data_IF_347952158492
#
_entry.id   IF_347952158492
#
_cell.length_a   1.000
_cell.length_b   1.000
_cell.length_c   1.000
_cell.angle_alpha   90.00
_cell.angle_beta   90.00
_cell.angle_gamma   90.00
#
_symmetry.space_group_name_H-M   'P 1'
#
loop_
_entity.id
_entity.type
_entity.pdbx_description
1 polymer ?
#
# COMPACT_ATOMS: atom_id res chain seq x y z
N UNK A 1 5.67 -0.86 27.29
CA UNK A 1 4.99 -2.11 27.59
C UNK A 1 3.79 -2.49 26.79
N UNK A 2 3.06 -2.59 26.00
CA UNK A 2 1.88 -3.37 25.61
C UNK A 2 0.79 -4.94 26.79
N UNK A 3 0.26 -4.39 26.74
CA UNK A 3 -0.77 -5.90 27.83
C UNK A 3 -0.98 -6.30 26.91
N UNK A 4 -1.91 -6.41 25.80
CA UNK A 4 -1.93 -6.95 24.42
C UNK A 4 -1.54 -7.11 23.26
N UNK A 5 -1.09 -7.83 22.53
CA UNK A 5 -0.66 -7.87 20.94
C UNK A 5 -1.66 -9.19 20.36
N UNK A 6 -2.49 -8.83 19.52
CA UNK A 6 -3.38 -9.78 18.91
C UNK A 6 -3.10 -9.53 17.28
N UNK A 7 -3.08 -10.75 16.64
CA UNK A 7 -3.06 -10.33 14.77
C UNK A 7 -4.28 -10.85 14.45
N UNK A 8 -4.92 -9.73 13.92
CA UNK A 8 -6.62 -10.13 13.17
C UNK A 8 -6.07 -10.28 11.94
N UNK A 9 -7.03 -10.76 11.47
CA UNK A 9 -7.30 -11.32 10.15
C UNK A 9 -8.47 -10.52 9.51
N UNK A 10 -8.59 -9.31 9.30
CA UNK A 10 -9.72 -8.34 9.50
C UNK A 10 -10.52 -8.61 7.81
N UNK A 11 -12.16 -9.24 7.61
CA UNK A 11 -12.74 -9.42 6.14
C UNK A 11 -12.94 -8.14 5.78
N UNK A 12 -12.53 -7.42 4.67
CA UNK A 12 -13.24 -6.56 3.88
C UNK A 12 -14.40 -6.63 2.89
N UNK A 13 -14.63 -8.09 2.75
CA UNK A 13 -15.44 -8.66 1.53
C UNK A 13 -16.68 -7.41 1.84
N UNK A 14 -17.40 -7.01 3.15
CA UNK A 14 -18.75 -6.32 3.73
C UNK A 14 -18.63 -5.00 2.66
N UNK A 15 -17.34 -4.70 2.59
CA UNK A 15 -17.33 -3.03 2.15
C UNK A 15 -17.70 -2.89 0.38
N UNK A 16 -17.40 -4.47 -0.01
CA UNK A 16 -17.96 -4.76 -1.76
C UNK A 16 -19.23 -4.61 -1.75
N UNK A 17 -20.28 -4.76 -0.65
CA UNK A 17 -21.66 -5.57 -1.26
C UNK A 17 -22.40 -4.29 -0.36
N UNK A 18 -21.95 -3.71 0.44
CA UNK A 18 -23.00 -2.47 0.81
C UNK A 18 -22.82 -1.07 0.85
N UNK A 19 -21.39 -1.22 -0.03
CA UNK A 19 -21.13 0.35 -0.63
C UNK A 19 -20.63 0.23 -2.56
N UNK A 20 -21.20 1.54 -2.62
CA UNK A 20 -20.65 2.41 -4.10
C UNK A 20 -19.52 2.01 -4.42
N UNK A 21 -18.95 1.61 -5.72
CA UNK A 21 -17.05 1.74 -6.27
C UNK A 21 -16.83 3.07 -5.61
N UNK A 22 -16.98 4.42 -5.71
CA UNK A 22 -16.25 5.33 -5.03
C UNK A 22 -16.06 5.34 -3.80
N UNK A 23 -16.93 4.99 -2.86
CA UNK A 23 -16.77 5.13 -1.15
C UNK A 23 -15.35 3.78 -1.03
N UNK A 24 -15.74 2.80 -1.37
CA UNK A 24 -15.46 1.57 -0.63
C UNK A 24 -14.29 1.49 0.05
N UNK A 25 -12.83 2.02 -0.57
CA UNK A 25 -11.99 2.31 0.39
C UNK A 25 -12.10 3.01 1.64
N UNK A 26 -13.01 4.43 1.77
CA UNK A 26 -13.21 4.96 2.82
C UNK A 26 -13.57 4.57 3.96
N UNK A 27 -14.86 3.25 3.76
CA UNK A 27 -15.68 2.79 4.46
C UNK A 27 -14.89 1.08 5.23
N UNK A 28 -13.94 1.17 4.13
CA UNK A 28 -12.71 -0.26 4.57
C UNK A 28 -11.90 0.58 5.91
N UNK A 29 -11.13 1.53 5.89
CA UNK A 29 -11.04 2.09 6.66
C UNK A 29 -11.59 2.27 8.26
N UNK A 30 -13.34 2.64 8.11
CA UNK A 30 -13.96 2.92 8.79
C UNK A 30 -14.33 1.53 9.49
N UNK A 31 -14.21 0.36 9.06
CA UNK A 31 -14.68 -0.98 9.10
C UNK A 31 -13.69 -1.33 9.95
N UNK A 32 -12.14 -0.92 9.64
CA UNK A 32 -11.31 -1.52 10.00
C UNK A 32 -11.12 -0.59 11.51
N UNK A 33 -11.37 0.41 11.82
CA UNK A 33 -11.81 0.83 13.21
C UNK A 33 -12.96 0.34 14.16
N UNK A 34 -14.25 -0.03 13.68
CA UNK A 34 -15.00 -0.55 14.16
C UNK A 34 -14.89 -1.92 14.40
N UNK A 35 -14.07 -2.94 13.90
CA UNK A 35 -13.60 -4.38 13.99
C UNK A 35 -12.63 -4.21 15.11
N UNK A 36 -11.68 -3.12 15.19
CA UNK A 36 -10.53 -3.22 16.63
C UNK A 36 -11.09 -2.82 17.85
N UNK A 37 -11.93 -1.48 17.67
CA UNK A 37 -13.18 -1.24 18.48
C UNK A 37 -13.58 -2.33 19.11
N UNK A 38 -14.41 -3.19 18.49
CA UNK A 38 -15.21 -3.68 18.94
C UNK A 38 -14.19 -5.58 19.93
N UNK A 39 -13.22 -5.62 19.18
CA UNK A 39 -12.25 -6.60 19.49
C UNK A 39 -11.74 -6.64 20.69
N UNK A 40 -10.90 -5.20 20.36
CA UNK A 40 -9.91 -4.64 21.53
C UNK A 40 -10.96 -4.29 23.06
N UNK A 41 -12.48 -4.07 22.67
CA UNK A 41 -13.07 -3.93 23.72
C UNK A 41 -12.79 -2.07 24.00
N UNK A 42 -12.87 -0.89 23.12
CA UNK A 42 -11.87 0.01 22.84
C UNK A 42 -13.29 1.48 22.69
N UNK A 43 -13.36 2.21 23.03
CA UNK A 43 -13.96 3.21 22.37
C UNK A 43 -13.74 3.69 20.76
N UNK A 44 -14.14 4.09 19.50
CA UNK A 44 -13.99 4.10 18.60
C UNK A 44 -12.68 5.46 18.52
N UNK A 45 -12.61 6.38 19.08
CA UNK A 45 -11.66 7.42 19.38
C UNK A 45 -10.63 7.38 19.06
N UNK A 46 -10.08 6.06 20.52
CA UNK A 46 -8.94 5.92 20.68
C UNK A 46 -7.89 4.43 19.85
N UNK A 47 -8.63 4.43 18.47
CA UNK A 47 -8.53 3.46 17.74
C UNK A 47 -7.34 4.78 16.85
N UNK A 48 -5.91 4.32 16.71
CA UNK A 48 -4.72 5.00 15.77
C UNK A 48 -4.79 3.89 15.32
N UNK A 49 -4.69 4.14 13.31
CA UNK A 49 -4.49 3.58 12.47
C UNK A 49 -2.77 3.97 11.98
N UNK A 50 -2.12 2.77 12.00
CA UNK A 50 -0.85 3.40 11.22
C UNK A 50 -0.90 3.68 9.73
N UNK A 51 -0.21 4.56 9.07
CA UNK A 51 0.11 4.60 7.69
C UNK A 51 0.17 4.04 6.89
N UNK A 52 1.02 3.07 7.03
CA UNK A 52 1.03 2.09 6.55
C UNK A 52 -0.47 1.12 5.93
N UNK A 53 -0.99 0.95 7.02
CA UNK A 53 -2.22 0.05 7.36
C UNK A 53 -3.22 1.26 6.22
N UNK A 54 -3.16 2.46 5.73
CA UNK A 54 -3.97 3.25 4.84
C UNK A 54 -3.21 2.71 3.66
N UNK A 55 -1.93 2.87 3.59
CA UNK A 55 -1.63 2.49 1.95
C UNK A 55 -1.78 1.13 1.65
N UNK A 56 -2.08 0.33 2.24
CA UNK A 56 -2.45 -1.16 1.98
C UNK A 56 -3.96 -1.12 1.26
N UNK A 57 -4.56 -0.48 2.66
CA UNK A 57 -6.24 -0.39 2.01
C UNK A 57 -6.02 0.32 0.70
N UNK A 58 -5.71 1.19 0.36
CA UNK A 58 -5.71 2.46 -1.18
C UNK A 58 -4.57 1.71 -2.19
N UNK A 59 -3.50 0.98 -1.66
CA UNK A 59 -2.75 0.20 -2.95
C UNK A 59 -3.55 0.25 -4.40
N UNK A 60 -4.91 -0.59 -4.24
CA UNK A 60 -5.78 -0.22 -5.74
C UNK A 60 -6.85 0.45 -6.16
N UNK A 61 -6.18 1.89 -5.51
CA UNK A 61 -7.31 3.26 -5.74
C UNK A 61 -8.44 2.84 -4.19
N UNK A 62 -9.36 3.73 -5.03
CA UNK A 62 -10.59 4.10 -3.93
C UNK A 62 -11.57 2.71 -4.22
N UNK A 63 -11.57 2.43 -5.43
CA UNK A 63 -12.47 1.10 -6.55
C UNK A 63 -12.30 -0.05 -5.59
N UNK A 64 -11.21 -0.99 -5.63
CA UNK A 64 -11.22 -2.11 -5.18
C UNK A 64 -10.42 -2.11 -3.95
N UNK A 65 -10.43 -2.02 -3.01
CA UNK A 65 -9.67 -2.22 -1.68
C UNK A 65 -9.48 -3.44 -1.44
N UNK A 66 -8.15 -4.24 -0.72
CA UNK A 66 -7.84 -5.46 -0.39
C UNK A 66 -9.18 -6.37 0.27
N UNK A 67 -9.40 -7.54 0.06
CA UNK A 67 -10.35 -8.50 0.46
C UNK A 67 -10.21 -8.76 1.85
N UNK A 68 -8.92 -8.79 2.26
CA UNK A 68 -8.47 -9.50 3.71
C UNK A 68 -6.78 -8.92 3.83
N UNK A 69 -7.31 -8.18 4.91
CA UNK A 69 -5.57 -7.66 5.57
C UNK A 69 -5.61 -8.11 6.87
N UNK A 70 -4.00 -8.73 6.91
CA UNK A 70 -3.58 -9.26 8.55
C UNK A 70 -3.41 -7.73 9.15
N UNK A 71 -3.44 -7.91 10.54
CA UNK A 71 -2.85 -6.36 10.91
C UNK A 71 -2.79 -7.06 12.79
N UNK A 72 -1.76 -6.38 12.86
CA UNK A 72 -1.21 -6.49 14.29
C UNK A 72 -1.66 -5.81 15.15
N UNK A 73 -2.58 -5.70 16.03
CA UNK A 73 -2.57 -4.80 17.30
C UNK A 73 -2.51 -4.94 18.51
N UNK A 74 -1.93 -3.43 18.99
CA UNK A 74 -1.43 -3.52 20.07
C UNK A 74 -2.25 -2.59 20.96
N UNK A 75 -2.44 -3.04 22.80
CA UNK A 75 -2.85 -2.18 23.05
C UNK A 75 -2.12 -1.95 24.34
N UNK A 76 -2.30 -0.51 24.56
CA UNK A 76 -1.43 0.76 25.24
C UNK A 76 -2.06 0.31 26.62
N UNK A 77 -0.98 0.98 27.86
CA UNK A 77 -2.03 0.72 29.09
C UNK A 77 -3.06 2.12 29.21
N UNK A 78 -2.81 2.77 28.52
CA UNK A 78 -3.37 4.02 28.56
C UNK A 78 -5.05 3.91 27.65
N UNK A 79 -5.07 2.22 26.95
CA UNK A 79 -6.50 2.34 26.36
C UNK A 79 -6.08 2.53 25.13
N UNK A 80 -5.05 2.99 24.20
CA UNK A 80 -4.93 3.54 22.79
C UNK A 80 -4.72 1.84 22.50
N UNK A 81 -4.79 1.87 20.79
CA UNK A 81 -4.85 0.61 20.09
C UNK A 81 -4.19 0.90 18.95
N UNK A 82 -2.70 0.60 18.57
CA UNK A 82 -2.21 0.48 17.58
C UNK A 82 -2.41 -0.70 16.82
N UNK A 83 -2.57 -0.28 15.12
CA UNK A 83 -3.17 -0.81 14.33
C UNK A 83 -1.65 -0.92 13.41
N UNK A 84 -1.08 -1.99 13.07
CA UNK A 84 0.56 -2.23 12.21
C UNK A 84 -0.28 -3.21 11.61
N UNK A 85 0.48 -3.03 10.08
CA UNK A 85 -0.02 -3.69 8.88
C UNK A 85 1.32 -4.91 8.95
N UNK A 86 1.28 -6.18 9.01
CA UNK A 86 1.55 -7.57 8.98
C UNK A 86 1.71 -7.75 8.20
N UNK A 87 1.29 -7.33 6.95
CA UNK A 87 1.70 -8.15 5.33
C UNK A 87 3.54 -8.94 5.32
N UNK A 88 3.41 -9.84 5.62
CA UNK A 88 4.90 -10.64 5.01
C UNK A 88 4.23 -10.68 3.51
N UNK A 89 4.95 -10.22 2.65
CA UNK A 89 5.18 -9.89 1.04
C UNK A 89 6.80 -10.61 1.33
N UNK A 90 7.01 -12.25 1.68
CA UNK A 90 8.05 -12.58 0.32
C UNK A 90 7.31 -13.67 -0.66
N UNK A 91 6.98 -13.30 -1.45
CA UNK A 91 7.14 -14.10 -2.84
C UNK A 91 8.90 -14.18 -2.85
N UNK A 92 9.46 -15.54 -2.17
CA UNK A 92 10.62 -15.81 -2.22
C UNK A 92 10.88 -16.16 -4.10
N UNK A 93 11.67 -15.20 -4.97
CA UNK A 93 12.05 -15.34 -5.93
C UNK A 93 13.59 -15.12 -5.57
N UNK A 94 14.52 -16.30 -6.74
CA UNK A 94 15.68 -16.34 -6.61
C UNK A 94 16.16 -17.56 -5.57
N UNK A 95 17.28 -18.44 -6.38
CA UNK A 95 17.83 -18.83 -7.16
C UNK A 95 18.67 -19.71 -7.56
N UNK A 96 19.27 -19.89 -8.80
CA UNK A 96 20.19 -20.88 -9.23
C UNK A 96 19.44 -22.01 -10.17
N UNK A 97 19.71 -22.11 -12.00
CA UNK A 97 20.87 -21.52 -12.71
C UNK A 97 21.55 -23.02 -13.48
N UNK A 98 21.21 -23.03 -14.59
CA UNK A 98 22.67 -23.61 -15.30
C UNK A 98 22.08 -23.10 -16.62
N UNK A 99 23.02 -22.11 -16.56
CA UNK A 99 24.14 -22.08 -17.76
C UNK A 99 23.89 -21.63 -19.40
N UNK A 100 24.12 -20.83 -20.19
CA UNK A 100 25.35 -19.89 -20.21
C UNK A 100 25.65 -20.25 -21.45
N UNK A 101 26.34 -19.96 -22.62
CA UNK A 101 26.93 -20.00 -23.94
C UNK A 101 26.06 -19.83 -24.55
N UNK A 102 26.04 -19.36 -26.26
CA UNK A 102 27.00 -18.67 -26.98
C UNK A 102 26.18 -17.33 -27.24
N UNK A 103 26.08 -15.98 -27.23
CA UNK A 103 27.21 -15.72 -28.04
C UNK A 103 27.08 -13.98 -27.59
N UNK A 104 27.80 -13.20 -27.10
CA UNK A 104 28.14 -11.32 -26.62
C UNK A 104 29.65 -11.77 -28.50
N UNK A 105 29.07 -9.89 -28.38
CA UNK A 105 28.74 -9.00 -28.77
C UNK A 105 28.75 -7.65 -29.76
N UNK A 106 28.20 -6.58 -29.54
CA UNK A 106 29.14 -5.50 -30.43
C UNK A 106 28.04 -4.24 -30.10
N UNK A 107 27.73 -2.80 -29.94
CA UNK A 107 29.00 -2.10 -29.04
C UNK A 107 27.92 -0.73 -28.99
N UNK A 108 27.75 0.12 -27.83
CA UNK A 108 27.47 1.33 -27.97
C UNK A 108 28.57 2.07 -28.77
N UNK A 109 28.60 3.94 -29.43
CA UNK A 109 28.35 4.84 -28.07
C UNK A 109 27.21 5.78 -28.55
N UNK A 110 27.32 6.75 -27.49
CA UNK A 110 26.91 8.43 -27.47
C UNK A 110 27.42 9.35 -27.75
N UNK A 111 26.44 10.61 -28.29
CA UNK A 111 26.93 12.05 -28.61
C UNK A 111 26.84 12.43 -29.57
N UNK A 112 25.65 13.07 -30.05
CA UNK A 112 25.77 14.01 -30.84
C UNK A 112 24.63 15.26 -30.22
N UNK A 113 24.99 16.25 -29.45
CA UNK A 113 24.30 17.51 -29.52
C UNK A 113 24.04 18.12 -30.72
N UNK A 114 23.42 18.80 -30.85
CA UNK A 114 23.46 20.33 -31.43
C UNK A 114 22.87 20.37 -33.13
N UNK A 115 21.10 20.68 -33.24
CA UNK A 115 20.29 21.03 -34.34
C UNK A 115 18.69 21.05 -33.76
N UNK A 116 18.22 21.82 -33.34
CA UNK A 116 17.81 22.90 -33.76
C UNK A 116 17.24 23.77 -32.80
N UNK A 117 18.12 24.91 -32.46
CA UNK A 117 17.98 26.35 -31.55
C UNK A 117 18.50 27.17 -33.03
N UNK A 118 17.94 27.74 -33.77
CA UNK A 118 18.27 28.62 -34.63
C UNK A 118 17.54 28.98 -35.68
N UNK A 119 16.49 29.13 -36.01
CA UNK A 119 15.67 30.43 -36.69
C UNK A 119 14.80 31.37 -36.21
N UNK A 120 15.32 32.62 -35.46
CA UNK A 120 15.65 33.83 -35.70
C UNK A 120 14.30 34.35 -36.44
N UNK A 121 13.52 35.00 -36.16
CA UNK A 121 12.42 36.10 -36.18
C UNK A 121 12.71 36.80 -37.53
N UNK A 122 11.79 37.58 -37.95
CA UNK A 122 11.59 38.79 -38.00
C UNK A 122 10.11 38.81 -38.01
N UNK A 123 9.13 39.80 -36.42
CA UNK A 123 9.20 41.50 -36.60
C UNK A 123 8.59 41.50 -37.86
N UNK A 124 8.00 42.64 -37.81
CA UNK A 124 6.51 43.65 -38.31
C UNK A 124 5.75 43.07 -39.72
N UNK A 125 4.97 43.50 -38.72
CA UNK A 125 3.80 44.29 -39.55
C UNK A 125 2.97 44.94 -38.38
#
# INVERSE_FOLDING_TARGET
MAETERVYTIPLAKTYEKHARNRRALYAVKFVRAFLARHMKVALDEVKISTAVNHAIFARGIKAPPRRIKLMASKDKVGMVLAQLLEEKEPKKEDKKKEAKKEKPKAAPAKEEKKEKKSTAPEKA
#
